data_IF_152797237805
#
_entry.id   IF_152797237805
#
_cell.length_a   1.000
_cell.length_b   1.000
_cell.length_c   1.000
_cell.angle_alpha   90.00
_cell.angle_beta   90.00
_cell.angle_gamma   90.00
#
_symmetry.space_group_name_H-M   'P 1'
#
loop_
_entity.id
_entity.type
_entity.pdbx_description
1 polymer ?
#
# COMPACT_ATOMS: atom_id res chain seq x y z
N UNK A 1 -11.02 -3.93 8.77
CA UNK A 1 -11.75 -3.18 7.87
C UNK A 1 -12.61 -4.05 6.79
N UNK A 2 -11.62 -4.95 6.25
CA UNK A 2 -12.05 -5.50 5.20
C UNK A 2 -13.56 -6.86 5.44
N UNK A 3 -13.12 -6.79 6.73
CA UNK A 3 -15.07 -8.03 6.67
C UNK A 3 -16.23 -7.02 6.92
N UNK A 4 -16.03 -5.80 7.68
CA UNK A 4 -17.09 -5.13 7.44
C UNK A 4 -17.68 -4.32 6.23
N UNK A 5 -16.97 -4.05 5.31
CA UNK A 5 -17.65 -3.82 3.97
C UNK A 5 -17.91 -5.18 3.49
N UNK A 6 -17.44 -5.99 3.12
CA UNK A 6 -18.11 -7.86 2.69
C UNK A 6 -19.59 -8.15 3.44
N UNK A 7 -19.62 -7.71 5.01
CA UNK A 7 -20.89 -7.56 5.40
C UNK A 7 -21.82 -6.64 4.70
N UNK A 8 -21.79 -5.79 4.93
CA UNK A 8 -22.76 -4.56 4.11
C UNK A 8 -23.01 -4.73 2.97
N UNK A 9 -21.81 -5.74 2.32
CA UNK A 9 -22.41 -5.69 0.84
C UNK A 9 -22.93 -6.62 0.68
N UNK A 10 -23.33 -7.74 1.10
CA UNK A 10 -24.44 -8.95 1.41
C UNK A 10 -25.30 -8.21 2.07
N UNK A 11 -25.48 -7.84 3.05
CA UNK A 11 -26.77 -7.39 3.98
C UNK A 11 -27.23 -6.54 2.64
N UNK A 12 -26.43 -5.43 2.16
CA UNK A 12 -26.83 -4.65 0.81
C UNK A 12 -27.60 -4.93 -0.81
N UNK A 13 -27.06 -6.16 -0.62
CA UNK A 13 -27.63 -7.20 -1.76
C UNK A 13 -28.87 -7.82 -1.61
N UNK A 14 -28.97 -8.19 -0.22
CA UNK A 14 -30.35 -8.55 0.46
C UNK A 14 -30.91 -7.60 0.71
N UNK A 15 -31.02 -6.68 1.05
CA UNK A 15 -31.91 -5.09 1.29
C UNK A 15 -32.53 -4.47 -0.31
N UNK A 16 -31.51 -5.28 -1.24
CA UNK A 16 -31.86 -4.64 -2.66
C UNK A 16 -32.74 -5.65 -3.04
N UNK A 17 -32.95 -6.79 -2.64
CA UNK A 17 -33.61 -8.02 -3.43
C UNK A 17 -34.85 -7.68 -3.04
N UNK A 18 -35.29 -8.14 -1.70
CA UNK A 18 -36.11 -7.62 -0.51
C UNK A 18 -36.79 -6.63 -0.60
N UNK A 19 -35.95 -5.48 -0.35
CA UNK A 19 -37.05 -3.93 0.03
C UNK A 19 -37.73 -3.58 -1.26
N UNK A 20 -36.98 -3.44 -2.34
CA UNK A 20 -38.58 -2.79 -3.21
C UNK A 20 -39.60 -4.16 -3.54
N UNK A 21 -39.57 -5.33 -4.14
CA UNK A 21 -40.75 -6.16 -3.94
C UNK A 21 -41.07 -6.17 -2.52
N UNK A 22 -41.01 -6.44 -1.18
CA UNK A 22 -41.24 -6.66 -0.54
C UNK A 22 -41.99 -5.53 0.49
N UNK A 23 -41.36 -4.11 0.01
CA UNK A 23 -42.64 -3.08 0.55
C UNK A 23 -43.49 -2.78 0.08
N UNK A 24 -43.34 -2.95 -1.77
CA UNK A 24 -44.36 -2.78 -2.31
C UNK A 24 -45.57 -3.95 -2.36
N UNK A 25 -45.47 -5.37 -1.60
CA UNK A 25 -45.97 -6.58 -1.43
C UNK A 25 -47.03 -6.17 -0.38
N UNK A 26 -45.82 -5.61 0.95
CA UNK A 26 -46.47 -5.13 1.90
C UNK A 26 -47.58 -3.91 2.21
N UNK A 27 -46.98 -2.94 1.24
CA UNK A 27 -48.26 -1.90 1.01
C UNK A 27 -49.44 -2.23 0.31
N UNK A 28 -49.20 -3.53 -0.80
CA UNK A 28 -50.41 -4.15 -1.81
C UNK A 28 -51.05 -5.22 -0.91
N UNK A 29 -50.86 -5.83 0.18
CA UNK A 29 -51.20 -6.61 1.21
C UNK A 29 -52.04 -5.48 2.72
N UNK A 30 -51.30 -4.28 2.62
CA UNK A 30 -51.98 -3.48 3.75
C UNK A 30 -53.22 -2.88 3.20
N UNK A 31 -53.38 -2.46 1.59
CA UNK A 31 -54.17 -1.98 0.70
C UNK A 31 -55.67 -3.29 0.63
N UNK A 32 -55.24 -4.13 0.18
CA UNK A 32 -55.78 -5.15 0.28
C UNK A 32 -56.50 -5.77 2.11
N UNK A 33 -55.90 -5.89 2.56
CA UNK A 33 -56.62 -5.32 4.10
C UNK A 33 -57.49 -4.35 4.38
N UNK A 34 -56.97 -3.51 4.12
CA UNK A 34 -58.12 -2.45 4.63
C UNK A 34 -59.34 -2.08 3.41
N UNK A 35 -58.97 -3.01 2.27
CA UNK A 35 -60.40 -2.93 1.47
C UNK A 35 -61.27 -4.05 2.22
N UNK A 36 -60.31 -5.13 2.41
CA UNK A 36 -61.35 -6.21 2.82
C UNK A 36 -61.90 -5.31 4.48
N UNK A 37 -61.33 -5.25 5.59
CA UNK A 37 -61.52 -4.40 6.33
C UNK A 37 -62.91 -3.35 6.69
N UNK A 38 -62.35 -2.33 5.46
CA UNK A 38 -64.21 -1.48 5.44
C UNK A 38 -65.04 -2.01 4.77
N UNK A 39 -65.11 -3.26 3.88
CA UNK A 39 -66.39 -4.50 3.76
C UNK A 39 -67.01 -4.97 4.61
N UNK A 40 -66.27 -5.54 5.63
CA UNK A 40 -66.92 -6.15 6.96
C UNK A 40 -66.85 -5.64 8.08
N UNK A 41 -66.94 -4.48 8.88
CA UNK A 41 -67.45 -3.80 9.28
C UNK A 41 -66.68 -3.52 10.80
N UNK A 42 -66.39 -2.15 11.33
CA UNK A 42 -65.38 -1.76 12.10
C UNK A 42 -64.78 -2.31 13.43
N UNK A 43 -63.97 -3.26 13.63
CA UNK A 43 -63.72 -4.09 15.14
C UNK A 43 -62.58 -2.86 15.32
N UNK A 44 -62.10 -2.98 16.29
CA UNK A 44 -60.83 -1.56 17.20
C UNK A 44 -59.87 -3.21 16.79
N UNK A 45 -59.47 -3.95 16.76
CA UNK A 45 -58.41 -4.58 16.19
C UNK A 45 -57.61 -4.49 14.63
N UNK A 46 -58.86 -4.13 13.83
CA UNK A 46 -58.81 -3.93 12.50
C UNK A 46 -57.86 -2.87 12.36
N UNK A 47 -58.49 -1.67 13.30
CA UNK A 47 -57.49 -0.31 13.12
C UNK A 47 -56.17 -0.35 13.97
N UNK A 48 -56.13 -1.30 14.59
CA UNK A 48 -54.79 -1.65 15.41
C UNK A 48 -54.01 -2.49 14.43
N UNK A 49 -54.13 -3.10 13.43
CA UNK A 49 -53.59 -4.29 12.54
C UNK A 49 -53.02 -3.38 11.22
N UNK A 50 -53.91 -1.94 10.82
CA UNK A 50 -53.76 -0.76 9.67
C UNK A 50 -52.24 -0.27 10.45
N UNK A 51 -52.25 0.21 11.54
CA UNK A 51 -51.65 1.31 11.78
C UNK A 51 -50.03 0.20 12.53
N UNK A 52 -49.76 -1.00 12.75
CA UNK A 52 -48.83 -1.59 12.96
C UNK A 52 -48.00 -1.88 11.18
N UNK A 53 -48.71 -2.16 10.69
CA UNK A 53 -48.09 -2.74 9.20
C UNK A 53 -47.89 -1.62 8.75
N UNK A 54 -48.62 -0.46 8.50
CA UNK A 54 -48.39 1.02 8.09
C UNK A 54 -47.01 1.20 8.47
N UNK A 55 -46.83 1.34 9.65
CA UNK A 55 -45.51 1.79 10.52
C UNK A 55 -44.28 1.13 10.27
N UNK A 56 -44.43 -0.65 10.16
CA UNK A 56 -43.58 -1.57 9.78
C UNK A 56 -43.28 -0.90 8.38
N UNK A 57 -43.87 -0.47 7.48
CA UNK A 57 -43.78 -0.42 6.11
C UNK A 57 -42.83 0.74 6.13
N UNK A 58 -43.30 1.88 6.56
CA UNK A 58 -42.76 2.72 6.76
C UNK A 58 -41.16 2.74 7.10
N UNK A 59 -41.18 2.19 8.42
CA UNK A 59 -39.98 1.84 8.53
C UNK A 59 -38.77 0.54 7.91
N UNK A 60 -39.51 -0.18 7.13
CA UNK A 60 -38.43 -0.62 6.51
C UNK A 60 -38.00 0.17 5.15
N UNK A 61 -39.06 0.65 4.35
CA UNK A 61 -39.16 1.48 3.53
C UNK A 61 -37.84 2.90 4.04
N UNK A 62 -37.81 3.31 4.59
CA UNK A 62 -36.94 4.18 5.53
C UNK A 62 -35.54 3.80 5.49
N UNK A 63 -35.24 2.71 6.41
CA UNK A 63 -34.33 1.96 5.97
C UNK A 63 -33.95 1.61 5.15
N UNK A 64 -34.09 0.97 4.14
CA UNK A 64 -33.85 0.71 2.40
C UNK A 64 -33.46 1.71 1.57
N UNK A 65 -33.94 3.28 1.77
CA UNK A 65 -33.59 4.27 1.62
C UNK A 65 -32.74 5.21 2.08
N UNK A 66 -32.29 4.70 3.49
CA UNK A 66 -31.22 5.74 4.36
C UNK A 66 -30.13 4.39 3.85
N UNK A 67 -30.25 2.97 3.63
CA UNK A 67 -28.91 2.11 3.34
C UNK A 67 -28.54 2.74 2.37
N UNK A 68 -29.39 2.88 1.10
CA UNK A 68 -29.00 3.38 -0.50
C UNK A 68 -28.10 4.59 -0.18
N UNK A 69 -29.13 5.18 0.37
CA UNK A 69 -28.27 6.67 0.26
C UNK A 69 -26.52 6.30 1.00
N UNK A 70 -26.45 5.78 2.00
CA UNK A 70 -25.45 5.90 2.60
C UNK A 70 -24.70 4.69 1.35
N UNK A 71 -24.93 4.21 1.35
CA UNK A 71 -23.77 3.66 0.08
C UNK A 71 -23.58 3.96 -0.50
N UNK A 72 -24.36 5.07 -1.61
CA UNK A 72 -23.95 5.64 -2.31
C UNK A 72 -22.68 6.55 -2.22
N UNK A 73 -22.96 7.32 -0.89
CA UNK A 73 -22.09 8.09 -0.66
C UNK A 73 -20.53 7.39 -0.64
N UNK A 74 -20.91 6.56 0.28
CA UNK A 74 -19.62 5.47 0.85
C UNK A 74 -18.78 5.05 -0.63
N UNK A 75 -19.88 4.90 -1.80
CA UNK A 75 -19.58 4.38 -3.25
C UNK A 75 -18.44 5.98 -3.76
N UNK A 76 -19.52 6.75 -3.79
CA UNK A 76 -18.63 8.17 -3.71
C UNK A 76 -17.27 8.36 -4.01
N UNK A 77 -17.41 8.67 -2.26
CA UNK A 77 -16.03 9.10 -1.53
C UNK A 77 -15.05 7.77 -2.09
N UNK A 78 -15.13 6.44 -2.17
CA UNK A 78 -13.92 5.58 -2.61
C UNK A 78 -13.98 5.86 -4.01
N UNK A 79 -14.71 6.18 -4.78
CA UNK A 79 -14.64 6.80 -6.51
C UNK A 79 -14.03 7.88 -6.91
N UNK A 80 -13.76 8.68 -5.74
CA UNK A 80 -12.84 10.15 -5.71
C UNK A 80 -11.48 9.32 -5.29
N UNK A 81 -11.33 8.77 -4.14
CA UNK A 81 -9.88 8.70 -3.43
C UNK A 81 -9.14 7.79 -4.50
N UNK A 82 -10.22 6.57 -5.08
CA UNK A 82 -9.54 5.87 -6.61
C UNK A 82 -9.03 6.96 -8.15
N UNK A 83 -10.09 8.07 -7.69
CA UNK A 83 -10.15 8.71 -8.82
C UNK A 83 -8.60 9.99 -8.52
N UNK A 84 -8.41 10.12 -7.40
CA UNK A 84 -7.07 10.42 -7.21
C UNK A 84 -5.50 9.85 -7.34
N UNK A 85 -5.46 8.58 -7.31
CA UNK A 85 -4.61 7.69 -6.82
C UNK A 85 -4.44 7.80 -8.62
N UNK A 86 -5.30 7.44 -9.92
CA UNK A 86 -4.92 7.72 -11.07
C UNK A 86 -4.48 8.82 -11.27
N UNK A 87 -4.96 9.98 -11.38
CA UNK A 87 -4.08 10.85 -11.96
C UNK A 87 -3.06 11.11 -11.09
N UNK A 88 -3.39 11.04 -9.76
CA UNK A 88 -1.92 10.98 -9.68
C UNK A 88 -0.43 10.33 -10.28
N UNK A 89 -0.80 9.13 -10.18
CA UNK A 89 -0.01 7.96 -11.43
C UNK A 89 0.30 8.03 -12.47
N UNK A 90 -0.57 9.16 -13.43
CA UNK A 90 -0.44 9.87 -14.65
C UNK A 90 0.41 11.07 -14.73
N UNK A 91 0.15 11.32 -13.43
CA UNK A 91 1.17 13.15 -13.71
C UNK A 91 2.49 12.13 -13.12
N UNK A 92 3.12 11.60 -12.00
CA UNK A 92 4.11 11.05 -11.93
C UNK A 92 4.79 10.23 -13.33
N UNK A 93 3.72 9.35 -13.87
CA UNK A 93 4.20 8.87 -15.21
C UNK A 93 4.96 9.67 -16.02
N UNK A 94 4.41 10.90 -16.35
CA UNK A 94 4.40 11.94 -17.51
C UNK A 94 5.80 12.74 -16.56
N UNK A 95 6.25 12.94 -15.57
CA UNK A 95 7.44 13.10 -14.55
C UNK A 95 8.53 12.59 -14.91
N UNK A 96 8.15 10.80 -15.30
CA UNK A 96 9.17 9.73 -15.13
C UNK A 96 9.84 9.66 -17.03
N UNK A 97 8.77 9.87 -17.29
CA UNK A 97 8.48 9.97 -19.13
C UNK A 97 9.57 11.29 -19.64
N UNK A 98 9.69 12.45 -18.94
CA UNK A 98 9.95 13.19 -19.22
C UNK A 98 11.30 13.36 -18.99
N UNK A 99 11.40 12.88 -17.62
CA UNK A 99 13.17 12.86 -17.06
C UNK A 99 14.54 11.92 -18.20
N UNK A 100 13.45 10.70 -17.97
CA UNK A 100 14.01 9.43 -18.67
C UNK A 100 13.27 9.33 -20.16
N UNK A 101 13.78 9.88 -21.23
CA UNK A 101 12.68 10.44 -22.34
C UNK A 101 12.49 8.96 -23.19
N UNK A 102 13.73 8.18 -23.47
CA UNK A 102 14.02 6.63 -23.84
C UNK A 102 14.28 5.75 -23.28
N UNK A 103 13.52 5.51 -21.93
CA UNK A 103 13.23 4.46 -21.11
C UNK A 103 12.20 3.87 -21.38
N UNK A 104 12.25 2.61 -22.17
CA UNK A 104 10.94 1.85 -22.01
C UNK A 104 10.40 0.45 -20.91
N UNK A 105 10.13 0.66 -20.40
CA UNK A 105 9.36 0.22 -19.04
C UNK A 105 8.04 -0.31 -19.31
N UNK A 106 7.78 -1.46 -18.40
CA UNK A 106 6.65 -2.08 -18.72
C UNK A 106 6.21 -2.20 -17.06
N UNK A 107 5.09 -1.24 -16.71
CA UNK A 107 4.19 -1.58 -15.44
C UNK A 107 2.88 -2.66 -15.29
N UNK A 108 3.72 -4.02 -14.48
CA UNK A 108 2.81 -4.85 -14.17
C UNK A 108 1.91 -4.77 -13.25
N UNK A 109 1.50 -5.44 -12.75
CA UNK A 109 0.50 -5.25 -11.40
C UNK A 109 0.91 -6.15 -10.12
N UNK A 110 2.48 -6.01 -10.64
CA UNK A 110 3.39 -6.42 -9.02
C UNK A 110 4.30 -5.25 -9.46
N UNK A 111 4.86 -4.47 -10.32
CA UNK A 111 5.74 -3.64 -10.17
C UNK A 111 5.08 -2.35 -9.02
N UNK A 112 6.55 -1.51 -9.28
CA UNK A 112 6.22 -0.26 -8.02
C UNK A 112 5.54 0.93 -8.92
N UNK A 113 4.33 1.21 -8.72
CA UNK A 113 3.47 2.20 -9.18
C UNK A 113 4.15 3.51 -9.37
N UNK A 114 3.78 4.32 -10.12
CA UNK A 114 4.68 5.79 -11.20
C UNK A 114 5.11 7.00 -9.65
N UNK A 115 3.61 6.67 -8.65
CA UNK A 115 3.83 7.57 -7.79
C UNK A 115 4.93 7.15 -6.87
N UNK A 116 5.22 6.25 -6.37
CA UNK A 116 5.80 5.65 -5.88
C UNK A 116 7.51 5.99 -6.21
N UNK A 117 7.63 5.35 -7.53
CA UNK A 117 8.60 5.61 -8.21
C UNK A 117 9.37 6.79 -8.46
N UNK A 118 8.46 7.35 -8.24
CA UNK A 118 8.88 9.61 -8.39
C UNK A 118 9.21 9.64 -6.58
N UNK A 119 8.68 9.36 -6.14
CA UNK A 119 8.85 9.42 -4.74
C UNK A 119 10.15 8.83 -4.23
N UNK A 120 10.82 7.94 -4.86
CA UNK A 120 12.31 6.95 -4.89
C UNK A 120 12.71 7.74 -5.83
N UNK A 121 13.10 8.17 -7.00
CA UNK A 121 13.32 8.91 -7.80
C UNK A 121 13.61 10.63 -6.88
N UNK A 122 13.20 11.42 -6.18
CA UNK A 122 12.87 12.07 -5.48
C UNK A 122 14.01 12.25 -4.40
N UNK A 123 14.01 10.80 -3.79
CA UNK A 123 15.13 10.69 -2.61
C UNK A 123 16.19 10.31 -3.38
N UNK A 124 16.59 9.77 -4.25
CA UNK A 124 17.76 9.90 -5.19
C UNK A 124 18.41 11.22 -5.31
N UNK A 125 17.08 12.09 -5.83
CA UNK A 125 17.88 13.49 -5.88
C UNK A 125 18.15 14.21 -4.69
N UNK A 126 17.88 13.92 -4.23
CA UNK A 126 17.96 14.84 -2.38
C UNK A 126 19.37 14.06 -1.89
N UNK A 127 19.86 12.95 -1.61
CA UNK A 127 20.68 12.25 -1.29
C UNK A 127 21.96 11.84 -2.24
N UNK A 128 21.61 12.01 -3.22
CA UNK A 128 22.86 11.48 -4.43
C UNK A 128 23.61 10.75 -4.04
N UNK A 129 23.21 9.28 -4.01
CA UNK A 129 23.64 8.46 -3.29
C UNK A 129 25.00 7.92 -4.27
N UNK A 130 25.92 7.43 -3.83
CA UNK A 130 27.16 6.54 -4.47
C UNK A 130 26.81 5.12 -4.91
N UNK A 131 26.24 4.50 -3.80
CA UNK A 131 26.17 3.18 -3.76
C UNK A 131 25.00 2.90 -3.20
N UNK A 132 23.62 1.96 -4.52
CA UNK A 132 22.54 1.62 -3.80
C UNK A 132 21.74 0.30 -3.41
N UNK A 133 21.74 -0.31 -2.64
CA UNK A 133 21.21 -1.32 -2.90
C UNK A 133 19.54 -2.04 -2.92
N UNK A 134 19.12 -2.79 -3.80
CA UNK A 134 17.92 -2.90 -4.09
C UNK A 134 17.66 -4.40 -3.09
N UNK A 135 16.42 -4.40 -2.43
CA UNK A 135 15.74 -5.97 -2.60
C UNK A 135 14.40 -6.16 -3.41
N UNK A 136 14.43 -7.15 -4.01
CA UNK A 136 13.47 -7.15 -5.31
C UNK A 136 13.38 -6.21 -6.42
N UNK A 137 13.94 -7.08 -7.57
CA UNK A 137 14.31 -6.18 -8.23
C UNK A 137 12.83 -6.32 -9.17
N UNK A 138 13.28 -4.70 -10.59
CA UNK A 138 12.05 -4.81 -10.89
C UNK A 138 11.91 -2.90 -11.95
N UNK A 139 10.61 -2.96 -12.06
CA UNK A 139 10.75 -1.35 -12.48
C UNK A 139 11.65 -0.34 -11.89
N UNK A 140 11.72 -0.36 -10.74
CA UNK A 140 12.58 0.03 -10.09
C UNK A 140 13.82 0.35 -10.02
N UNK A 141 14.40 -0.96 -10.76
CA UNK A 141 15.97 -1.21 -11.11
C UNK A 141 16.33 -0.42 -12.08
N UNK A 142 15.22 -0.54 -13.11
CA UNK A 142 15.34 0.35 -14.52
C UNK A 142 15.50 1.66 -14.16
N UNK A 143 14.30 2.30 -13.00
CA UNK A 143 14.28 3.74 -12.90
C UNK A 143 15.75 4.10 -12.22
N UNK A 144 16.14 3.55 -11.17
CA UNK A 144 17.62 3.57 -10.33
C UNK A 144 18.67 3.64 -11.72
N UNK A 145 18.56 2.66 -12.08
CA UNK A 145 19.95 2.47 -13.27
C UNK A 145 19.98 3.44 -14.50
N UNK A 146 18.60 4.02 -15.10
CA UNK A 146 18.47 5.05 -15.82
C UNK A 146 19.34 6.72 -14.59
N UNK A 147 18.80 6.69 -13.92
CA UNK A 147 19.12 8.10 -12.64
C UNK A 147 20.90 7.79 -12.77
N UNK A 148 21.33 6.96 -12.42
CA UNK A 148 22.45 6.48 -12.40
C UNK A 148 23.81 6.98 -13.48
N UNK A 149 22.70 6.20 -14.26
CA UNK A 149 23.74 7.08 -15.61
C UNK A 149 23.53 8.00 -16.34
N UNK A 150 22.62 8.93 -15.55
CA UNK A 150 22.48 10.44 -15.82
C UNK A 150 23.50 11.16 -14.50
N UNK A 151 23.96 10.75 -13.37
CA UNK A 151 24.95 11.14 -12.52
C UNK A 151 25.95 10.29 -12.73
N UNK A 152 26.35 9.30 -13.79
CA UNK A 152 27.42 8.87 -14.01
C UNK A 152 28.11 8.09 -13.39
N UNK A 153 27.24 7.60 -12.18
CA UNK A 153 27.40 6.74 -11.21
C UNK A 153 27.31 5.28 -11.57
N UNK A 154 27.76 3.99 -11.31
CA UNK A 154 27.82 2.85 -11.76
C UNK A 154 27.32 1.72 -10.50
N UNK A 155 26.48 1.84 -9.66
CA UNK A 155 26.27 0.99 -8.50
C UNK A 155 25.05 0.60 -7.89
N UNK A 156 23.88 0.22 -8.71
CA UNK A 156 22.68 -0.08 -8.67
C UNK A 156 23.40 -2.27 -8.34
N UNK A 157 23.23 -2.57 -7.03
CA UNK A 157 23.42 -4.24 -6.37
C UNK A 157 21.95 -4.31 -6.14
N UNK A 158 21.50 -5.54 -7.03
CA UNK A 158 19.88 -5.32 -6.81
C UNK A 158 19.81 -7.10 -6.15
N UNK A 159 18.70 -7.52 -5.37
CA UNK A 159 18.87 -9.02 -4.87
C UNK A 159 17.64 -9.33 -5.14
N UNK A 160 17.33 -10.71 -6.02
CA UNK A 160 15.95 -11.54 -6.29
C UNK A 160 15.85 -12.32 -5.63
N UNK A 161 15.44 -12.87 -5.34
CA UNK A 161 14.78 -14.76 -4.97
C UNK A 161 14.37 -15.55 -6.27
N UNK A 162 13.54 -14.99 -6.97
CA UNK A 162 12.86 -15.22 -8.66
C UNK A 162 13.94 -15.17 -9.42
N UNK A 163 14.42 -16.58 -9.75
CA UNK A 163 15.26 -16.03 -11.42
C UNK A 163 14.68 -15.88 -12.26
N UNK A 164 13.47 -16.05 -12.75
CA UNK A 164 12.49 -15.98 -13.95
C UNK A 164 12.16 -13.98 -13.89
N UNK A 165 11.79 -13.73 -12.80
CA UNK A 165 11.82 -12.47 -12.29
C UNK A 165 12.98 -11.42 -12.87
N UNK A 166 14.46 -12.10 -11.96
CA UNK A 166 15.38 -11.59 -12.81
C UNK A 166 16.26 -11.36 -13.80
N UNK A 167 15.88 -12.63 -14.37
CA UNK A 167 15.56 -12.51 -15.72
C UNK A 167 15.10 -11.76 -16.48
N UNK A 168 14.20 -11.40 -16.41
CA UNK A 168 13.12 -10.40 -17.25
C UNK A 168 13.96 -9.12 -16.51
N UNK A 169 13.99 -8.42 -15.25
CA UNK A 169 14.39 -7.34 -15.21
C UNK A 169 15.84 -6.99 -15.64
N UNK A 170 17.08 -8.40 -15.78
CA UNK A 170 17.76 -7.64 -16.72
C UNK A 170 17.59 -7.76 -18.61
N UNK A 171 16.77 -8.21 -19.14
CA UNK A 171 16.15 -7.89 -20.34
C UNK A 171 15.96 -6.83 -20.32
N UNK A 172 15.03 -5.99 -19.40
CA UNK A 172 14.44 -4.77 -19.46
C UNK A 172 16.01 -4.06 -19.36
N UNK A 173 16.86 -4.22 -18.89
CA UNK A 173 17.77 -3.49 -18.50
C UNK A 173 18.56 -3.49 -19.97
N UNK A 174 19.18 -4.87 -20.53
CA UNK A 174 19.42 -4.60 -21.30
C UNK A 174 18.74 -4.17 -22.48
N UNK A 175 17.63 -4.06 -22.91
CA UNK A 175 17.02 -3.10 -23.95
C UNK A 175 17.19 -1.94 -23.70
N UNK A 176 16.78 -1.05 -22.77
CA UNK A 176 17.17 0.07 -22.17
C UNK A 176 18.92 0.24 -22.63
N UNK A 177 20.02 -0.64 -22.65
CA UNK A 177 20.85 -0.28 -22.47
C UNK A 177 21.98 -0.08 -20.95
N UNK A 178 21.54 -0.20 -20.28
CA UNK A 178 21.64 0.31 -18.64
C UNK A 178 22.09 -1.22 -17.76
N UNK A 179 22.73 -2.21 -18.45
CA UNK A 179 23.20 -2.87 -17.76
C UNK A 179 24.77 -3.10 -17.07
N UNK A 180 25.36 -1.53 -17.50
CA UNK A 180 26.23 -1.49 -17.48
C UNK A 180 26.11 -0.68 -15.53
N UNK A 181 24.96 -0.28 -15.55
CA UNK A 181 24.54 0.53 -14.48
C UNK A 181 24.12 -0.18 -13.10
N UNK A 182 24.01 -1.89 -13.42
CA UNK A 182 23.11 -2.96 -12.22
C UNK A 182 23.57 -3.89 -12.50
N UNK A 183 23.70 -4.62 -11.24
CA UNK A 183 23.87 -5.89 -10.74
C UNK A 183 22.98 -6.32 -10.28
N UNK A 184 22.10 -7.74 -11.04
CA UNK A 184 21.06 -7.98 -10.69
C UNK A 184 21.43 -9.62 -10.58
N UNK A 185 21.63 -9.75 -9.04
CA UNK A 185 22.10 -11.21 -8.66
C UNK A 185 20.35 -12.16 -7.86
N UNK A 186 20.77 -12.92 -8.36
CA UNK A 186 19.70 -14.09 -7.98
C UNK A 186 20.55 -15.27 -6.70
N UNK A 187 19.65 -14.39 -4.86
CA UNK A 187 19.53 -15.02 -4.04
C UNK A 187 18.65 -16.01 -3.68
N UNK A 188 18.99 -17.32 -2.80
CA UNK A 188 17.61 -17.46 -2.23
C UNK A 188 16.83 -17.06 -0.92
N UNK A 189 15.90 -17.47 -0.55
CA UNK A 189 15.55 -17.32 0.71
C UNK A 189 15.86 -18.42 1.83
N UNK A 190 16.01 -18.32 2.96
CA UNK A 190 16.50 -18.66 3.98
C UNK A 190 16.02 -18.38 5.71
N UNK A 191 16.10 -19.31 6.01
CA UNK A 191 15.78 -18.97 7.48
C UNK A 191 16.31 -18.23 8.02
N UNK A 192 16.13 -16.76 8.72
CA UNK A 192 16.94 -15.82 9.74
C UNK A 192 16.32 -15.82 11.17
N UNK A 193 16.74 -15.36 11.85
CA UNK A 193 16.32 -15.27 13.10
C UNK A 193 16.09 -13.78 12.98
N UNK A 194 15.40 -12.92 13.34
CA UNK A 194 14.53 -11.81 13.16
C UNK A 194 14.01 -11.09 14.31
N UNK A 195 14.33 -10.12 15.59
CA UNK A 195 13.94 -9.38 16.66
C UNK A 195 12.82 -10.70 17.16
N UNK A 196 13.29 -11.93 17.48
CA UNK A 196 12.47 -13.00 18.14
C UNK A 196 11.87 -13.90 17.72
N UNK A 197 11.83 -13.81 15.66
CA UNK A 197 11.19 -14.65 14.95
C UNK A 197 11.84 -14.86 14.14
N UNK A 198 11.77 -16.52 13.78
CA UNK A 198 12.06 -16.94 12.13
C UNK A 198 11.54 -16.78 11.37
N UNK A 199 12.40 -16.25 9.98
CA UNK A 199 11.67 -15.54 8.71
C UNK A 199 12.69 -16.08 7.35
N UNK A 200 11.80 -15.73 6.34
CA UNK A 200 12.19 -16.22 5.48
C UNK A 200 12.72 -15.13 4.56
N UNK A 201 14.22 -15.07 4.32
CA UNK A 201 14.83 -13.96 3.77
C UNK A 201 16.02 -14.24 3.09
N UNK A 202 16.36 -13.54 2.18
CA UNK A 202 17.65 -13.05 1.60
C UNK A 202 19.30 -13.67 1.62
N UNK A 203 19.26 -14.88 0.89
CA UNK A 203 21.10 -14.99 1.66
C UNK A 203 22.15 -14.47 0.89
N UNK A 204 22.30 -12.94 1.90
CA UNK A 204 23.41 -12.25 1.94
C UNK A 204 24.69 -12.29 2.18
N UNK A 205 24.43 -13.74 2.49
CA UNK A 205 25.95 -13.85 3.46
C UNK A 205 26.86 -13.79 2.66
N UNK A 206 27.13 -14.19 1.30
CA UNK A 206 28.14 -14.43 -0.04
C UNK A 206 28.19 -12.68 -0.45
N UNK A 207 27.85 -12.04 -0.26
CA UNK A 207 28.19 -10.32 -0.65
C UNK A 207 28.15 -9.32 0.67
N UNK A 208 28.39 -10.24 1.85
CA UNK A 208 28.77 -9.39 3.27
C UNK A 208 29.63 -8.16 3.00
N UNK A 209 30.94 -7.94 2.84
CA UNK A 209 31.89 -7.28 2.20
C UNK A 209 31.40 -6.52 1.07
N UNK A 210 30.86 -6.66 0.08
CA UNK A 210 30.67 -5.36 -0.51
C UNK A 210 29.04 -4.87 0.30
N UNK A 211 28.15 -5.30 0.75
CA UNK A 211 26.99 -4.76 0.86
C UNK A 211 27.32 -3.67 2.40
N UNK A 212 28.48 -2.89 2.27
CA UNK A 212 28.80 -1.57 3.34
C UNK A 212 28.54 -0.29 2.49
N UNK A 213 28.65 0.54 3.52
CA UNK A 213 28.88 1.86 2.62
C UNK A 213 27.62 2.12 1.92
N UNK A 214 26.75 1.39 2.26
CA UNK A 214 24.95 1.94 1.26
C UNK A 214 24.70 3.08 2.13
N UNK A 215 24.25 3.85 0.87
CA UNK A 215 23.63 5.23 1.10
C UNK A 215 21.93 5.11 0.74
N UNK A 216 21.28 4.45 -0.29
CA UNK A 216 20.20 4.37 0.05
C UNK A 216 19.75 2.57 -0.29
N UNK A 217 19.13 2.00 0.48
CA UNK A 217 18.83 0.86 0.60
C UNK A 217 16.51 0.70 -0.18
N UNK A 218 16.72 -0.06 -1.21
CA UNK A 218 15.34 -0.15 -1.82
C UNK A 218 14.69 -1.22 -1.14
N UNK A 219 13.82 -1.64 -0.46
CA UNK A 219 13.21 -2.75 -0.06
C UNK A 219 11.39 -3.01 -0.42
N UNK A 220 11.66 -3.71 -1.60
CA UNK A 220 10.13 -4.29 -2.48
C UNK A 220 10.61 -5.59 -2.31
N UNK A 221 11.10 -6.43 -1.79
CA UNK A 221 11.12 -7.79 -1.45
C UNK A 221 11.38 -8.09 -0.21
N UNK A 222 11.85 -9.64 -0.34
CA UNK A 222 10.63 -10.45 -0.60
C UNK A 222 9.29 -10.30 0.05
N UNK A 223 8.20 -10.78 -1.57
CA UNK A 223 6.53 -10.47 -1.34
C UNK A 223 6.09 -10.62 -0.35
N UNK A 224 4.96 -10.11 0.17
CA UNK A 224 4.51 -10.71 1.44
C UNK A 224 3.66 -11.60 1.46
N UNK A 225 3.74 -12.58 0.25
CA UNK A 225 3.18 -13.93 0.28
C UNK A 225 3.22 -14.76 0.55
N UNK A 226 5.20 -14.58 1.06
CA UNK A 226 6.40 -15.18 1.09
C UNK A 226 5.86 -15.25 2.91
N UNK A 227 5.33 -14.73 3.67
CA UNK A 227 5.12 -14.40 4.57
C UNK A 227 4.48 -12.79 5.24
N UNK A 228 4.30 -13.16 6.40
CA UNK A 228 3.42 -11.53 7.40
C UNK A 228 4.94 -11.08 7.53
N UNK A 229 5.52 -9.54 7.50
CA UNK A 229 6.88 -9.54 8.25
C UNK A 229 8.07 -9.91 7.45
N UNK A 230 7.84 -10.20 6.04
CA UNK A 230 8.95 -11.03 5.40
C UNK A 230 10.66 -9.71 4.48
N UNK A 231 9.92 -8.57 5.16
CA UNK A 231 10.90 -7.26 5.16
C UNK A 231 11.09 -7.21 5.95
N UNK A 232 11.45 -7.64 7.37
CA UNK A 232 11.46 -7.35 8.85
C UNK A 232 13.21 -7.20 8.69
N UNK A 233 13.39 -8.21 8.48
CA UNK A 233 15.11 -8.09 8.82
C UNK A 233 16.46 -7.52 7.84
N UNK A 234 15.58 -6.72 6.50
CA UNK A 234 16.05 -6.01 6.21
C UNK A 234 17.25 -4.69 6.70
N UNK A 235 16.02 -3.90 8.21
CA UNK A 235 17.16 -3.03 8.92
C UNK A 235 18.21 -3.76 9.84
N UNK A 236 18.03 -4.94 10.35
CA UNK A 236 18.77 -5.66 11.08
C UNK A 236 20.10 -6.31 10.47
N UNK A 237 20.23 -6.39 9.36
CA UNK A 237 21.21 -6.75 8.48
C UNK A 237 22.04 -5.61 7.90
N UNK A 238 21.09 -4.56 7.88
CA UNK A 238 21.91 -3.04 6.96
C UNK A 238 21.87 -2.07 8.23
N UNK A 239 21.73 -1.92 9.29
CA UNK A 239 21.56 -1.10 10.27
C UNK A 239 23.40 -0.60 10.44
N UNK A 240 23.95 -1.87 10.21
CA UNK A 240 25.35 -1.15 10.69
C UNK A 240 26.47 -1.30 8.87
N UNK A 241 25.93 -1.62 8.26
CA UNK A 241 26.12 -0.79 6.39
C UNK A 241 26.11 0.08 6.06
N UNK A 242 24.62 1.11 6.09
CA UNK A 242 23.92 2.35 5.95
C UNK A 242 25.46 3.15 6.51
N UNK A 243 25.72 4.55 5.23
CA UNK A 243 26.02 5.26 5.68
C UNK A 243 25.07 6.19 6.90
N UNK A 244 26.17 7.48 7.33
CA UNK A 244 25.53 8.53 7.98
C UNK A 244 24.43 9.23 7.74
N UNK A 245 24.89 8.98 6.24
CA UNK A 245 23.45 9.95 5.42
C UNK A 245 22.07 9.08 4.72
N UNK A 246 22.47 7.65 4.96
CA UNK A 246 21.51 6.82 4.73
C UNK A 246 20.02 7.09 4.82
N UNK A 247 19.57 6.55 3.53
CA UNK A 247 18.05 6.61 2.98
C UNK A 247 17.38 5.09 2.68
N UNK A 248 16.52 5.11 3.74
CA UNK A 248 15.82 3.61 3.57
C UNK A 248 14.20 3.76 2.64
N UNK A 249 14.27 2.97 1.88
CA UNK A 249 12.90 3.23 0.87
C UNK A 249 12.02 1.86 0.95
N UNK A 250 11.03 1.96 1.40
CA UNK A 250 10.33 0.62 1.44
C UNK A 250 8.82 0.70 0.89
N UNK A 251 8.58 0.07 0.06
CA UNK A 251 7.24 0.02 -1.01
C UNK A 251 5.94 -0.74 -0.05
N UNK A 252 4.74 -0.25 -0.76
CA UNK A 252 3.69 -1.02 -0.23
C UNK A 252 3.89 -0.24 1.17
N UNK A 253 3.87 0.55 1.82
CA UNK A 253 3.68 1.11 2.75
C UNK A 253 1.92 1.18 3.23
N UNK A 254 1.10 1.23 2.73
CA UNK A 254 -0.02 0.94 3.10
C UNK A 254 -0.22 -0.50 3.56
N UNK A 255 -0.15 -1.71 3.65
CA UNK A 255 0.10 -2.59 3.88
C UNK A 255 0.47 -3.03 5.72
N UNK A 256 -0.63 -3.14 6.48
CA UNK A 256 -0.55 -3.48 7.95
C UNK A 256 0.92 -4.16 8.72
N UNK A 257 1.46 -5.02 7.43
CA UNK A 257 2.60 -5.74 7.62
C UNK A 257 4.09 -4.78 7.72
N UNK A 258 3.82 -4.24 6.25
CA UNK A 258 5.17 -2.88 6.37
C UNK A 258 5.09 -2.09 7.36
N UNK A 259 3.44 -1.56 7.79
CA UNK A 259 3.35 -0.51 9.16
C UNK A 259 4.22 -1.16 9.78
N UNK A 260 4.09 -2.27 10.75
CA UNK A 260 4.62 -2.80 11.61
C UNK A 260 5.93 -3.20 11.58
N UNK A 261 6.84 -3.53 10.74
CA UNK A 261 7.95 -3.30 9.98
C UNK A 261 8.61 -1.92 9.92
N UNK A 262 7.67 -0.83 9.82
CA UNK A 262 8.79 0.21 9.73
C UNK A 262 8.37 0.55 11.71
N UNK A 263 7.54 0.25 11.97
CA UNK A 263 7.66 0.62 13.88
C UNK A 263 8.57 0.05 14.48
N UNK A 264 8.77 -0.96 13.94
CA UNK A 264 9.79 -1.79 14.47
C UNK A 264 11.53 -1.28 14.27
N UNK A 265 11.68 -1.24 12.77
CA UNK A 265 12.84 -0.68 12.93
C UNK A 265 13.09 0.96 13.38
N UNK A 266 12.13 1.74 13.53
CA UNK A 266 12.17 3.04 14.08
C UNK A 266 12.70 2.60 15.42
N UNK A 267 11.51 1.63 16.09
CA UNK A 267 12.03 1.22 17.78
C UNK A 267 13.42 0.72 18.03
N UNK A 268 13.97 0.00 17.13
CA UNK A 268 15.30 -0.77 17.11
C UNK A 268 16.33 0.31 16.56
N UNK A 269 16.19 1.68 16.16
CA UNK A 269 17.01 2.04 15.49
C UNK A 269 16.67 3.30 15.56
N UNK A 270 16.34 4.34 16.62
CA UNK A 270 16.05 5.19 16.93
C UNK A 270 16.49 6.26 15.74
N UNK A 271 17.55 6.12 15.83
CA UNK A 271 18.30 7.26 14.55
C UNK A 271 17.70 7.46 13.25
N UNK A 272 16.61 6.54 12.86
CA UNK A 272 15.77 6.71 11.74
C UNK A 272 14.25 7.60 11.83
N UNK A 273 14.20 8.65 11.12
CA UNK A 273 13.13 8.74 11.14
C UNK A 273 12.30 8.60 10.04
N UNK A 274 11.20 8.21 10.04
CA UNK A 274 10.24 7.74 8.72
C UNK A 274 9.12 8.75 8.31
N UNK A 275 8.75 8.33 7.00
CA UNK A 275 7.69 9.26 6.42
C UNK A 275 6.86 8.32 5.54
N UNK A 276 5.69 8.38 6.03
CA UNK A 276 4.73 7.71 5.49
C UNK A 276 4.44 8.83 3.67
N UNK A 277 4.97 8.26 2.66
CA UNK A 277 3.81 8.75 1.34
C UNK A 277 2.61 8.53 0.79
N UNK A 278 1.65 9.44 1.02
CA UNK A 278 0.35 8.69 0.71
C UNK A 278 -0.14 8.40 -1.12
N UNK A 279 0.31 7.91 -1.32
CA UNK A 279 -0.10 6.89 -3.20
C UNK A 279 -1.07 6.01 -2.60
N UNK A 280 -1.31 5.31 -3.84
CA UNK A 280 -2.38 4.28 -3.84
C UNK A 280 -1.21 3.16 -2.74
N UNK A 281 -0.41 3.13 -3.26
CA UNK A 281 -0.10 1.46 -2.24
C UNK A 281 0.85 2.21 -1.06
N UNK A 282 1.20 3.19 -1.26
CA UNK A 282 1.78 3.85 -0.13
C UNK A 282 3.34 3.44 -0.07
N UNK A 283 3.94 4.11 0.23
CA UNK A 283 5.59 3.88 -0.16
C UNK A 283 5.90 4.70 1.99
N UNK A 284 6.99 4.08 2.10
CA UNK A 284 8.07 4.72 3.68
C UNK A 284 9.27 5.36 3.18
N UNK A 285 9.42 6.30 3.37
CA UNK A 285 10.93 6.44 3.38
C UNK A 285 11.57 7.12 4.44
N UNK A 286 12.73 6.54 5.21
CA UNK A 286 13.24 6.26 6.13
C UNK A 286 14.55 7.26 5.88
N UNK A 287 15.03 7.92 6.81
CA UNK A 287 16.44 8.67 6.59
C UNK A 287 17.12 8.97 8.08
N UNK A 288 18.46 8.72 7.92
CA UNK A 288 19.00 8.57 9.11
C UNK A 288 19.36 10.05 9.51
N UNK A 289 19.24 10.39 11.14
CA UNK A 289 19.05 11.67 10.97
C UNK A 289 20.66 11.75 11.75
N UNK A 290 21.18 12.90 11.29
CA UNK A 290 22.91 13.43 12.16
C UNK A 290 22.76 13.29 13.48
N UNK A 291 23.80 13.04 14.64
CA UNK A 291 23.81 12.34 15.91
C UNK A 291 23.48 14.43 16.35
N UNK A 292 23.89 15.14 16.09
CA UNK A 292 23.43 16.65 16.38
C UNK A 292 21.82 16.74 16.71
N UNK A 293 21.17 16.07 16.11
CA UNK A 293 19.65 16.62 15.55
C UNK A 293 18.90 15.78 17.28
N UNK A 294 19.32 14.48 17.40
CA UNK A 294 19.12 13.86 18.04
C UNK A 294 19.51 13.83 19.86
N UNK A 295 20.66 14.94 19.83
CA UNK A 295 20.98 15.79 21.16
C UNK A 295 20.15 16.75 21.25
N UNK A 296 19.59 17.99 20.35
CA UNK A 296 18.58 19.00 20.89
C UNK A 296 16.99 18.16 21.16
N UNK A 297 16.71 16.91 20.48
CA UNK A 297 15.25 16.31 21.10
C UNK A 297 15.68 15.69 22.20
N UNK A 298 16.98 15.38 22.85
CA UNK A 298 16.84 14.48 24.35
C UNK A 298 16.89 15.66 25.58
N UNK A 299 17.17 16.72 25.22
CA UNK A 299 17.03 17.56 26.63
C UNK A 299 15.41 18.44 26.87
N UNK A 300 15.06 17.60 27.70
CA UNK A 300 13.64 18.21 28.65
C UNK A 300 13.70 19.74 29.00
N UNK A 301 12.94 20.30 28.39
CA UNK A 301 12.71 21.58 29.22
C UNK A 301 13.18 21.66 30.54
N UNK A 302 14.45 22.80 30.82
CA UNK A 302 14.78 23.29 32.25
C UNK A 302 13.78 24.03 32.57
N UNK A 303 12.19 23.67 33.40
CA UNK A 303 11.71 24.74 34.18
C UNK A 303 12.59 25.94 34.58
N UNK A 304 12.40 26.84 34.13
CA UNK A 304 12.23 28.31 34.90
C UNK A 304 11.23 28.55 35.71
#
# INVERSE_FOLDING_TARGET
>A
MKGVAGYMSRLYSLAERFGLRTGFGILLLGCVAFIAFTMHGSSAWGVGFIVITGNLAVLICGGALYARIVSRALNRDHLQEESKYIVANQYAMQQLDRRFPNLDYSISGASMIPANLQALVNLLDELKPRKIVELGCGASSLIISAWLGEAGIHRLLSFDHDSGWAQNCRDDLGRNGLLGNAEIHVTPLIRVRCMGQELHWYDLSQYADVLNDVDVLVVDGPPATTEPLARLPAIQFFAGRVTSRAGIFLDDGHRTGECEVVRRWCHSNPEFSAQLHYTQTGCWVLKRQPFESMAATANPVKAS
#
